data_IF_291927146145
#
_entry.id   IF_291927146145
#
_cell.length_a   1.000
_cell.length_b   1.000
_cell.length_c   1.000
_cell.angle_alpha   90.00
_cell.angle_beta   90.00
_cell.angle_gamma   90.00
#
_symmetry.space_group_name_H-M   'P 1'
#
loop_
_entity.id
_entity.type
_entity.pdbx_description
1 polymer ?
#
# COMPACT_ATOMS: atom_id res chain seq x y z
N UNK A 1 14.17 35.50 10.07
CA UNK A 1 12.49 35.81 10.56
C UNK A 1 11.66 34.72 9.93
N UNK A 2 10.78 34.01 10.11
CA UNK A 2 10.02 32.77 9.66
C UNK A 2 9.51 33.87 8.96
N UNK A 3 8.90 33.94 7.93
CA UNK A 3 7.84 34.46 6.90
C UNK A 3 6.31 33.77 7.03
N UNK A 4 6.30 32.68 7.80
CA UNK A 4 4.99 31.99 8.02
C UNK A 4 5.05 30.38 8.51
N UNK A 5 4.04 30.00 8.58
CA UNK A 5 4.35 28.01 8.82
C UNK A 5 3.18 27.19 7.40
N UNK A 6 3.45 25.91 7.68
CA UNK A 6 2.95 25.32 6.91
C UNK A 6 2.67 23.91 7.70
N UNK A 7 1.33 23.88 8.35
CA UNK A 7 0.89 22.38 8.80
C UNK A 7 0.45 21.79 7.87
N UNK A 8 1.04 20.32 7.99
CA UNK A 8 0.39 19.06 7.08
C UNK A 8 -0.71 18.33 8.27
N UNK A 9 -1.45 17.97 8.09
CA UNK A 9 -2.70 17.20 8.33
C UNK A 9 -3.07 16.23 7.30
N UNK A 10 -2.90 15.06 7.27
CA UNK A 10 -3.78 13.88 6.86
C UNK A 10 -4.79 13.50 7.47
N UNK A 11 -5.57 12.80 6.72
CA UNK A 11 -6.41 11.79 7.49
C UNK A 11 -6.89 10.45 6.65
N UNK A 12 -6.42 9.20 7.24
CA UNK A 12 -6.39 8.22 7.10
C UNK A 12 -8.00 7.57 7.43
N UNK A 13 -8.89 7.43 6.35
CA UNK A 13 -9.91 7.41 6.17
C UNK A 13 -10.50 6.06 5.21
N UNK A 14 -11.77 4.96 5.57
CA UNK A 14 -12.04 4.30 4.67
C UNK A 14 -13.67 3.80 5.48
N UNK A 15 -14.69 3.08 4.46
CA UNK A 15 -15.71 3.21 5.26
C UNK A 15 -15.44 1.69 5.20
N UNK A 16 -16.12 0.73 6.20
CA UNK A 16 -16.33 -0.01 6.75
C UNK A 16 -16.22 -1.49 5.53
N UNK A 17 -15.47 -2.10 5.24
CA UNK A 17 -15.78 -2.95 3.86
C UNK A 17 -15.31 -4.79 4.14
N UNK A 18 -15.60 -4.85 5.80
CA UNK A 18 -15.32 -6.32 6.30
C UNK A 18 -16.72 -7.07 5.77
N UNK A 19 -16.34 -8.10 4.96
CA UNK A 19 -17.46 -9.17 4.32
C UNK A 19 -16.86 -10.47 5.01
N UNK A 20 -17.70 -11.32 5.91
CA UNK A 20 -16.89 -12.71 6.07
C UNK A 20 -17.58 -13.32 6.13
N UNK A 21 -19.03 -13.09 5.49
CA UNK A 21 -19.86 -14.30 4.78
C UNK A 21 -19.56 -14.56 2.94
N UNK A 22 -18.93 -13.50 2.33
CA UNK A 22 -18.07 -13.55 1.25
C UNK A 22 -16.71 -13.78 0.69
N UNK A 23 -16.24 -14.76 -0.01
CA UNK A 23 -14.77 -14.87 -0.26
C UNK A 23 -13.94 -14.29 -0.92
N UNK A 24 -15.06 -13.11 -2.09
CA UNK A 24 -14.57 -12.57 -2.44
C UNK A 24 -16.18 -10.95 -2.81
N UNK A 25 -15.38 -9.34 -2.47
CA UNK A 25 -16.06 -8.92 -2.35
C UNK A 25 -14.93 -7.60 -2.82
N UNK A 26 -15.93 -6.97 -3.92
CA UNK A 26 -15.07 -5.97 -4.32
C UNK A 26 -14.69 -4.59 -3.46
N UNK A 27 -15.70 -4.26 -2.75
CA UNK A 27 -15.17 -3.50 -1.55
C UNK A 27 -13.84 -3.24 -0.74
N UNK A 28 -13.57 -4.54 -0.26
CA UNK A 28 -12.12 -4.86 -0.28
C UNK A 28 -10.84 -4.66 -0.81
N UNK A 29 -11.32 -4.13 -2.28
CA UNK A 29 -9.76 -3.81 -3.15
C UNK A 29 -9.91 -2.60 -2.57
N UNK A 30 -10.78 -1.62 -1.89
CA UNK A 30 -10.80 -0.80 -1.47
C UNK A 30 -9.29 -0.06 -0.11
N UNK A 31 -9.63 -0.83 0.71
CA UNK A 31 -8.07 -1.54 1.79
C UNK A 31 -6.96 -1.85 0.77
N UNK A 32 -7.17 -3.03 -0.02
CA UNK A 32 -5.82 -2.98 -0.52
C UNK A 32 -4.91 -2.37 -1.52
N UNK A 33 -5.89 -1.58 -2.05
CA UNK A 33 -5.18 0.01 -2.56
C UNK A 33 -4.74 0.61 -1.54
N UNK A 34 -5.70 0.70 -0.76
CA UNK A 34 -4.67 1.82 0.39
C UNK A 34 -3.77 1.27 0.98
N UNK A 35 -3.71 -0.14 1.40
CA UNK A 35 -2.68 -0.02 1.98
C UNK A 35 -1.20 -0.43 1.18
N UNK A 36 -1.26 -0.48 -0.20
CA UNK A 36 -0.39 -1.13 -1.40
C UNK A 36 -0.24 0.38 -2.11
N UNK A 37 -0.70 1.50 -2.13
CA UNK A 37 -0.54 2.48 -2.98
C UNK A 37 -0.26 3.99 -2.04
N UNK A 38 -0.75 3.47 -0.89
CA UNK A 38 -1.21 5.18 -0.24
C UNK A 38 0.50 4.57 1.29
N UNK A 39 -0.27 3.75 2.09
CA UNK A 39 0.37 3.60 3.64
C UNK A 39 1.13 2.95 3.91
N UNK A 40 1.66 1.90 2.71
CA UNK A 40 2.86 1.43 2.92
C UNK A 40 4.10 2.43 2.24
N UNK A 41 3.89 3.00 1.10
CA UNK A 41 4.67 3.78 0.38
C UNK A 41 4.59 5.59 0.79
N UNK A 42 4.10 5.37 1.84
CA UNK A 42 4.10 6.91 3.11
C UNK A 42 4.69 6.32 4.00
N UNK A 43 4.76 4.95 4.65
CA UNK A 43 5.96 4.95 5.43
C UNK A 43 7.39 4.41 4.91
N UNK A 44 7.91 4.14 3.68
CA UNK A 44 8.93 4.33 3.40
C UNK A 44 9.52 5.59 3.32
N UNK A 45 8.53 6.24 2.69
CA UNK A 45 8.74 8.29 2.62
C UNK A 45 9.45 8.87 4.35
N UNK A 46 8.60 8.49 5.20
CA UNK A 46 9.03 8.74 6.37
C UNK A 46 9.88 8.04 6.71
N UNK A 47 9.82 6.92 6.71
CA UNK A 47 11.73 6.05 6.86
C UNK A 47 12.95 6.89 5.85
N UNK A 48 12.22 7.16 5.04
CA UNK A 48 13.65 7.84 3.85
C UNK A 48 13.38 8.88 4.60
N UNK A 49 12.87 10.42 5.24
CA UNK A 49 13.00 11.61 5.80
C UNK A 49 14.18 11.05 7.47
N UNK A 50 13.15 10.21 8.05
CA UNK A 50 13.95 9.70 9.32
C UNK A 50 15.56 9.42 9.25
N UNK A 51 15.79 8.56 7.78
CA UNK A 51 17.15 8.47 7.88
C UNK A 51 17.86 9.12 6.92
N UNK A 52 17.65 10.41 6.47
CA UNK A 52 18.13 11.41 5.57
C UNK A 52 18.48 12.84 6.99
N UNK A 53 18.11 12.48 8.02
CA UNK A 53 18.12 13.41 8.54
C UNK A 53 16.81 14.84 9.29
N UNK A 54 16.06 14.75 7.99
CA UNK A 54 15.11 15.63 7.95
C UNK A 54 14.39 15.91 9.22
N UNK A 55 13.91 16.94 9.88
CA UNK A 55 13.20 17.18 11.02
C UNK A 55 11.81 17.56 10.16
N UNK A 56 10.94 16.52 10.08
CA UNK A 56 9.71 17.03 9.76
C UNK A 56 8.82 16.36 10.40
N UNK A 57 7.90 17.48 10.66
CA UNK A 57 6.58 17.31 11.27
C UNK A 57 4.88 17.37 10.67
N UNK A 58 4.06 16.32 11.18
CA UNK A 58 3.15 16.21 10.79
C UNK A 58 2.06 15.54 11.31
N UNK A 59 0.52 15.73 11.13
CA UNK A 59 -0.40 15.20 12.19
C UNK A 59 -1.27 14.42 10.99
N UNK A 60 -1.56 13.24 11.22
CA UNK A 60 -2.18 12.37 10.99
C UNK A 60 -3.37 11.73 11.50
N UNK A 61 -4.88 11.50 11.45
CA UNK A 61 -5.70 11.06 11.79
C UNK A 61 -6.24 9.46 11.55
N UNK A 62 -6.20 8.48 11.82
CA UNK A 62 -6.74 7.36 11.50
C UNK A 62 -8.00 7.15 12.06
N UNK A 63 -9.32 6.57 11.28
CA UNK A 63 -10.34 6.43 12.00
C UNK A 63 -10.29 5.56 12.79
N UNK A 64 -11.51 4.77 13.37
CA UNK A 64 -11.36 3.84 14.20
C UNK A 64 -11.80 2.34 13.38
N UNK A 65 -12.81 2.68 12.45
CA UNK A 65 -12.87 1.32 11.27
C UNK A 65 -11.80 1.17 10.58
N UNK A 66 -10.57 1.71 10.36
CA UNK A 66 -9.89 1.74 9.52
C UNK A 66 -8.47 0.94 9.79
N UNK A 67 -8.40 1.18 11.50
CA UNK A 67 -7.73 0.40 12.90
C UNK A 67 -8.19 -1.13 12.97
N UNK A 68 -9.93 -0.97 13.05
CA UNK A 68 -10.00 -2.36 12.72
C UNK A 68 -9.97 -3.12 11.93
N UNK A 69 -9.85 -2.85 10.51
CA UNK A 69 -10.11 -3.50 9.79
C UNK A 69 -8.08 -4.07 8.90
N UNK A 70 -7.11 -2.98 9.30
CA UNK A 70 -6.09 -3.28 9.04
C UNK A 70 -5.88 -4.01 10.81
N UNK A 71 -6.65 -4.54 11.64
CA UNK A 71 -6.08 -5.42 13.05
C UNK A 71 -6.70 -7.02 12.38
N UNK A 72 -7.76 -7.05 11.26
CA UNK A 72 -8.68 -7.82 11.51
C UNK A 72 -7.84 -9.04 11.08
N UNK A 73 -7.53 -10.56 11.50
CA UNK A 73 -6.70 -11.17 10.66
C UNK A 73 -7.26 -11.68 9.59
N UNK A 74 -8.57 -11.84 8.98
CA UNK A 74 -9.33 -12.41 7.83
C UNK A 74 -9.24 -11.30 6.86
N UNK A 75 -8.91 -9.86 7.15
CA UNK A 75 -8.24 -9.05 5.83
C UNK A 75 -7.00 -9.00 6.12
N UNK A 76 -6.22 -9.30 6.77
CA UNK A 76 -4.38 -9.57 6.36
C UNK A 76 -4.65 -11.06 5.53
N UNK A 77 -5.45 -11.91 6.04
CA UNK A 77 -4.96 -13.27 5.40
C UNK A 77 -5.57 -12.57 3.75
N UNK A 78 -6.94 -12.29 3.39
CA UNK A 78 -6.99 -11.77 2.29
C UNK A 78 -6.11 -10.93 1.49
N UNK A 79 -5.26 -9.98 2.34
CA UNK A 79 -4.82 -9.05 1.97
C UNK A 79 -2.84 -9.98 1.29
N UNK A 80 -2.95 -11.08 1.93
CA UNK A 80 -1.50 -11.62 1.73
C UNK A 80 -1.95 -12.15 0.10
N UNK A 81 -3.21 -12.95 0.28
CA UNK A 81 -3.55 -13.72 -0.89
C UNK A 81 -3.37 -13.14 -2.13
N UNK A 82 -3.91 -11.75 -2.38
CA UNK A 82 -4.20 -10.36 -2.93
C UNK A 82 -2.68 -9.88 -3.69
N UNK A 83 -2.20 -10.11 -2.58
CA UNK A 83 -0.24 -9.57 -2.75
C UNK A 83 0.24 -11.19 -3.71
N UNK A 84 -0.16 -12.14 -3.44
CA UNK A 84 0.24 -13.45 -4.04
C UNK A 84 -0.39 -13.65 -5.58
N UNK A 85 -1.67 -13.48 -5.49
CA UNK A 85 -2.49 -12.98 -6.91
C UNK A 85 -1.47 -11.96 -8.20
N UNK A 86 -1.44 -10.40 -7.34
CA UNK A 86 -0.78 -9.93 -8.11
C UNK A 86 0.89 -10.10 -8.93
N UNK A 87 1.19 -11.02 -7.87
CA UNK A 87 2.62 -11.43 -8.23
C UNK A 87 2.51 -12.40 -9.30
N UNK A 88 2.02 -13.29 -9.23
CA UNK A 88 1.48 -14.01 -10.51
C UNK A 88 1.41 -13.63 -12.21
N UNK A 89 0.17 -12.57 -11.81
CA UNK A 89 0.16 -11.98 -12.73
C UNK A 89 1.12 -11.06 -13.36
N UNK A 90 1.85 -10.12 -12.17
CA UNK A 90 3.19 -9.81 -13.07
C UNK A 90 4.06 -10.28 -13.54
N UNK A 91 4.46 -11.67 -13.07
CA UNK A 91 5.57 -12.76 -13.89
C UNK A 91 4.56 -13.01 -15.02
N UNK A 92 3.38 -13.56 -15.17
CA UNK A 92 2.46 -13.46 -16.49
C UNK A 92 2.54 -12.41 -17.71
N UNK A 93 2.71 -11.39 -17.03
CA UNK A 93 3.14 -9.86 -18.07
C UNK A 93 4.51 -9.48 -18.53
N UNK A 94 5.45 -10.17 -17.43
CA UNK A 94 6.62 -9.60 -18.38
C UNK A 94 7.08 -11.16 -18.95
N UNK A 95 6.71 -12.01 -18.74
CA UNK A 95 6.92 -13.61 -19.97
C UNK A 95 5.97 -13.19 -21.30
N UNK A 96 4.59 -12.23 -21.10
CA UNK A 96 4.19 -12.25 -22.15
C UNK A 96 4.44 -11.16 -23.07
N UNK A 97 5.32 -9.82 -22.52
CA UNK A 97 6.32 -8.66 -22.68
C UNK A 97 7.45 -8.79 -23.19
N UNK A 98 7.75 -10.45 -23.49
CA UNK A 98 9.14 -10.43 -23.31
C UNK A 98 10.01 -9.78 -24.65
N UNK A 99 8.80 -9.64 -26.02
CA UNK A 99 9.67 -8.90 -27.11
C UNK A 99 8.91 -7.31 -27.12
N UNK A 100 8.35 -6.70 -26.02
CA UNK A 100 8.02 -5.26 -25.56
C UNK A 100 9.08 -5.04 -24.99
N UNK A 101 10.43 -4.25 -25.07
CA UNK A 101 11.17 -3.60 -24.04
C UNK A 101 10.01 -2.57 -23.09
N UNK A 102 9.66 -1.47 -23.56
CA UNK A 102 8.36 -0.77 -22.86
C UNK A 102 7.79 -1.70 -21.77
N UNK A 103 6.70 -2.25 -22.08
CA UNK A 103 5.91 -2.92 -21.27
C UNK A 103 6.66 -3.87 -20.27
N UNK A 104 7.12 -4.93 -20.50
CA UNK A 104 8.33 -5.41 -19.65
C UNK A 104 9.26 -4.41 -18.97
N UNK A 105 9.80 -3.06 -19.15
CA UNK A 105 9.95 -2.66 -17.98
C UNK A 105 8.98 -2.12 -17.15
N UNK A 106 7.96 -1.80 -18.10
CA UNK A 106 6.58 -1.40 -16.40
C UNK A 106 6.59 -2.69 -15.79
N UNK A 107 6.46 -4.10 -16.37
CA UNK A 107 5.47 -4.97 -15.43
C UNK A 107 7.01 -4.92 -14.32
N UNK A 108 8.50 -4.96 -15.03
CA UNK A 108 9.97 -5.48 -14.08
C UNK A 108 9.39 -4.16 -12.88
N UNK A 109 9.10 -2.87 -13.02
CA UNK A 109 9.11 -2.17 -11.93
C UNK A 109 7.96 -1.95 -10.99
N UNK A 110 6.39 -2.88 -11.86
CA UNK A 110 5.40 -3.15 -10.74
C UNK A 110 5.90 -4.17 -10.05
N UNK A 111 6.11 -5.31 -10.44
CA UNK A 111 7.49 -5.99 -10.14
C UNK A 111 8.34 -6.03 -8.72
N UNK A 112 9.05 -5.19 -8.55
CA UNK A 112 9.88 -4.48 -7.63
C UNK A 112 9.30 -3.79 -6.51
N UNK A 113 8.19 -2.88 -7.19
CA UNK A 113 7.47 -2.18 -6.23
C UNK A 113 6.44 -3.02 -5.00
N UNK A 114 5.78 -4.36 -5.66
CA UNK A 114 5.58 -5.30 -5.57
C UNK A 114 5.86 -6.17 -4.03
N UNK A 115 7.23 -6.58 -4.22
CA UNK A 115 8.26 -7.15 -3.79
C UNK A 115 8.52 -6.25 -2.20
N UNK A 116 8.77 -4.59 -2.75
CA UNK A 116 9.41 -3.92 -1.43
C UNK A 116 8.14 -3.71 -0.22
N UNK A 117 6.80 -3.48 -1.19
CA UNK A 117 5.31 -3.76 -0.13
C UNK A 117 5.15 -4.98 0.76
N UNK A 118 5.39 -6.27 0.26
CA UNK A 118 5.40 -7.28 0.59
C UNK A 118 6.37 -7.35 1.66
N UNK A 119 7.54 -6.96 1.98
CA UNK A 119 8.65 -7.25 2.30
C UNK A 119 7.90 -6.25 4.03
N UNK A 120 7.20 -5.01 3.44
CA UNK A 120 7.51 -3.89 4.37
C UNK A 120 5.83 -4.57 5.10
N UNK A 121 4.90 -5.13 4.54
CA UNK A 121 3.71 -5.88 5.47
C UNK A 121 4.03 -6.86 6.47
N UNK A 122 5.20 -7.98 5.97
CA UNK A 122 5.23 -8.82 6.74
C UNK A 122 6.08 -8.47 7.75
N UNK A 123 6.62 -7.08 8.09
CA UNK A 123 7.53 -6.90 9.25
C UNK A 123 6.75 -6.25 10.47
#
# INVERSE_FOLDING_TARGET
MALGYVALVLHAHLPFVRHPESDYVLEEEWLYEAITETYIPLLHVFEGLKRDGVDFKMTMSMTPPLVSMLRDPLLQERYDAHLALLQELIDKEIAYHEHNGHLRYLAEYYANSFQEIRQTWER
#
